data_IF_976575672233
#
_entry.id   IF_976575672233
#
_cell.length_a   1.000
_cell.length_b   1.000
_cell.length_c   1.000
_cell.angle_alpha   90.00
_cell.angle_beta   90.00
_cell.angle_gamma   90.00
#
_symmetry.space_group_name_H-M   'P 1'
#
loop_
_entity.id
_entity.type
_entity.pdbx_description
1 polymer ?
#
# COMPACT_ATOMS: atom_id res chain seq x y z
N UNK A 1 -16.12 18.23 8.70
CA UNK A 1 -16.35 19.50 7.95
C UNK A 1 -15.17 18.62 7.23
N UNK A 2 -14.30 17.97 7.70
CA UNK A 2 -12.57 18.14 7.10
C UNK A 2 -12.90 17.08 6.10
N UNK A 3 -13.78 15.76 6.57
CA UNK A 3 -13.98 14.71 5.67
C UNK A 3 -14.36 14.67 4.25
N UNK A 4 -15.34 15.54 4.16
CA UNK A 4 -15.42 15.81 2.69
C UNK A 4 -15.10 16.65 1.74
N UNK A 5 -14.25 17.40 2.07
CA UNK A 5 -13.08 17.95 1.46
C UNK A 5 -12.12 16.85 0.64
N UNK A 6 -11.74 15.90 1.25
CA UNK A 6 -10.89 15.09 2.06
C UNK A 6 -11.72 13.98 0.40
N UNK A 7 -12.60 13.86 0.43
CA UNK A 7 -13.05 12.90 -0.81
C UNK A 7 -13.34 13.32 -1.99
N UNK A 8 -13.63 14.96 -2.21
CA UNK A 8 -13.69 15.50 -3.34
C UNK A 8 -12.39 15.51 -4.03
N UNK A 9 -11.23 15.67 -3.18
CA UNK A 9 -9.79 15.81 -3.98
C UNK A 9 -9.45 14.55 -4.46
N UNK A 10 -10.11 13.18 -4.35
CA UNK A 10 -9.24 12.17 -4.39
C UNK A 10 -10.28 11.96 -6.01
N UNK A 11 -11.09 12.73 -6.37
CA UNK A 11 -11.64 12.29 -7.59
C UNK A 11 -11.01 13.40 -8.72
N UNK A 12 -10.42 14.02 -8.29
CA UNK A 12 -9.06 15.20 -8.97
C UNK A 12 -7.59 15.06 -9.36
N UNK A 13 -7.12 13.80 -8.90
CA UNK A 13 -5.89 13.52 -8.97
C UNK A 13 -6.35 12.87 -9.79
N UNK A 14 -5.19 13.01 -11.01
CA UNK A 14 -4.97 12.20 -12.48
C UNK A 14 -3.91 11.51 -12.37
N UNK A 15 -3.14 11.27 -11.08
CA UNK A 15 -1.72 11.16 -11.72
C UNK A 15 -1.08 9.38 -10.81
N UNK A 16 -1.88 8.83 -10.38
CA UNK A 16 -1.47 7.98 -9.79
C UNK A 16 -1.56 6.47 -10.81
N UNK A 17 -1.35 6.40 -11.95
CA UNK A 17 -0.94 5.73 -13.16
C UNK A 17 0.14 5.71 -13.28
N UNK A 18 0.91 6.25 -13.14
CA UNK A 18 2.68 5.87 -13.87
C UNK A 18 3.12 5.27 -12.98
N UNK A 19 3.39 5.15 -10.90
CA UNK A 19 4.17 4.31 -10.80
C UNK A 19 3.91 3.24 -9.96
N UNK A 20 2.67 2.22 -10.44
CA UNK A 20 2.51 1.31 -10.27
C UNK A 20 2.75 -0.14 -11.46
N UNK A 21 2.64 0.72 -12.02
CA UNK A 21 2.38 -0.38 -13.33
C UNK A 21 3.72 -0.34 -14.44
N UNK A 22 4.48 0.77 -13.91
CA UNK A 22 6.12 1.51 -14.74
C UNK A 22 7.32 0.27 -14.63
N UNK A 23 8.36 -0.33 -15.11
CA UNK A 23 9.39 -0.78 -14.82
C UNK A 23 9.78 -2.09 -15.70
N UNK A 24 9.47 -1.81 -16.88
CA UNK A 24 9.46 -2.78 -18.11
C UNK A 24 11.47 -2.73 -18.30
N UNK A 25 11.99 -3.52 -18.64
CA UNK A 25 13.66 -4.06 -18.80
C UNK A 25 14.19 -3.01 -19.70
N UNK A 26 15.18 -2.37 -19.23
CA UNK A 26 16.44 -2.01 -19.85
C UNK A 26 17.57 -2.42 -19.67
N UNK A 27 18.10 -3.64 -20.38
CA UNK A 27 19.00 -4.10 -20.53
C UNK A 27 20.53 -3.21 -20.83
N UNK A 28 21.66 -2.90 -19.94
CA UNK A 28 22.55 -1.96 -20.22
C UNK A 28 23.65 -2.85 -19.76
N UNK A 29 24.43 -3.41 -20.76
CA UNK A 29 26.42 -3.70 -20.89
C UNK A 29 26.82 -3.56 -19.48
N UNK A 30 27.71 -4.73 -19.12
CA UNK A 30 28.77 -3.72 -18.15
C UNK A 30 29.86 -3.12 -18.15
N UNK A 31 30.19 -2.53 -17.37
CA UNK A 31 31.29 -1.79 -17.27
C UNK A 31 32.12 -1.79 -15.86
N UNK A 32 33.31 -2.27 -15.84
CA UNK A 32 33.72 -2.76 -14.69
C UNK A 32 34.43 -1.70 -14.20
N UNK A 33 34.14 -0.93 -13.09
CA UNK A 33 34.28 -0.15 -12.73
C UNK A 33 34.44 0.09 -11.02
N UNK A 34 35.92 -0.04 -10.37
CA UNK A 34 35.62 -0.02 -9.13
C UNK A 34 34.79 1.10 -8.50
N UNK A 35 33.93 0.76 -7.59
CA UNK A 35 33.51 1.79 -6.67
C UNK A 35 33.69 1.08 -5.22
N UNK A 36 34.47 1.55 -4.42
CA UNK A 36 34.67 1.87 -3.30
C UNK A 36 33.34 3.10 -3.02
N UNK A 37 32.09 2.77 -2.68
CA UNK A 37 31.29 3.59 -1.91
C UNK A 37 30.46 3.16 -0.77
N UNK A 38 30.25 3.80 0.13
CA UNK A 38 29.78 3.56 1.52
C UNK A 38 28.58 3.50 0.97
N UNK A 39 28.28 2.17 1.66
CA UNK A 39 26.33 1.46 1.54
C UNK A 39 25.98 2.46 2.55
N UNK A 40 24.90 3.47 1.72
CA UNK A 40 24.37 4.32 2.79
C UNK A 40 23.52 3.64 3.87
N UNK A 41 23.76 3.21 4.99
CA UNK A 41 22.63 2.92 5.67
C UNK A 41 21.31 3.36 5.57
N UNK A 42 20.23 2.61 5.45
CA UNK A 42 18.56 3.17 5.30
C UNK A 42 18.53 4.63 6.94
N UNK A 43 18.33 5.36 6.89
CA UNK A 43 18.66 6.11 8.05
C UNK A 43 16.84 6.21 8.32
N UNK A 44 16.26 5.20 8.88
CA UNK A 44 15.06 4.79 9.40
C UNK A 44 14.53 6.27 10.64
N UNK A 45 12.88 6.89 9.67
CA UNK A 45 12.40 8.00 10.25
C UNK A 45 12.22 7.67 11.63
N UNK A 46 12.33 8.10 12.59
CA UNK A 46 11.93 7.78 14.08
C UNK A 46 10.54 8.12 14.09
N UNK A 47 9.42 9.16 13.19
CA UNK A 47 8.61 9.85 13.32
C UNK A 47 7.24 9.27 12.66
N UNK A 48 6.47 9.31 13.10
CA UNK A 48 5.24 9.17 12.81
C UNK A 48 4.55 9.28 11.40
N UNK A 49 4.31 8.52 10.31
CA UNK A 49 3.41 8.77 9.17
C UNK A 49 2.27 10.05 9.71
N UNK A 50 2.52 10.98 8.88
CA UNK A 50 1.45 11.76 8.72
C UNK A 50 0.22 11.49 8.08
N UNK A 51 -0.78 11.78 8.58
CA UNK A 51 -2.29 11.77 8.52
C UNK A 51 -2.84 11.17 6.52
N UNK A 52 -1.57 12.62 5.76
CA UNK A 52 -1.53 12.37 4.78
C UNK A 52 -1.25 11.70 3.76
N UNK A 53 0.08 11.04 3.87
CA UNK A 53 0.51 10.06 3.35
C UNK A 53 -0.59 8.93 3.82
N UNK A 54 -0.73 8.34 4.48
CA UNK A 54 -2.33 7.36 4.68
C UNK A 54 -2.96 7.53 3.62
N UNK A 55 -3.52 8.72 3.59
CA UNK A 55 -4.82 9.18 2.92
C UNK A 55 -4.11 9.11 1.35
N UNK A 56 -2.88 9.53 1.23
CA UNK A 56 -2.62 9.29 -0.79
C UNK A 56 -2.41 8.04 -0.82
N UNK A 57 -1.46 7.01 0.38
CA UNK A 57 -1.22 6.05 -0.04
C UNK A 57 -2.30 4.83 -0.22
N UNK A 58 -3.50 4.94 0.09
CA UNK A 58 -4.67 4.42 0.20
C UNK A 58 -5.46 4.42 -1.21
N UNK A 59 -5.51 5.98 -1.53
CA UNK A 59 -6.29 6.79 -2.77
C UNK A 59 -5.13 5.77 -4.01
N UNK A 60 -4.04 5.81 -3.82
CA UNK A 60 -3.37 5.37 -4.85
C UNK A 60 -3.36 3.89 -5.11
N UNK A 61 -3.01 3.14 -3.94
CA UNK A 61 -3.83 1.55 -4.28
C UNK A 61 -4.96 0.91 -4.49
N UNK A 62 -5.99 2.18 -3.76
CA UNK A 62 -7.51 1.59 -4.47
C UNK A 62 -7.89 2.13 -5.72
N UNK A 63 -7.66 3.36 -6.03
CA UNK A 63 -7.49 3.72 -7.55
C UNK A 63 -6.97 3.13 -8.70
N UNK A 64 -5.32 2.39 -8.77
CA UNK A 64 -4.71 1.61 -9.10
C UNK A 64 -5.63 0.00 -9.20
N UNK A 65 -5.84 -0.45 -8.25
CA UNK A 65 -6.55 -1.91 -8.07
C UNK A 65 -7.82 -1.84 -8.88
N UNK A 66 -8.94 -0.91 -8.13
CA UNK A 66 -9.95 -0.48 -9.09
C UNK A 66 -10.23 -0.45 -10.73
N UNK A 67 -8.97 0.42 -10.84
CA UNK A 67 -9.04 0.96 -12.84
C UNK A 67 -8.55 -0.43 -13.61
N UNK A 68 -8.08 -1.55 -12.56
CA UNK A 68 -7.57 -2.70 -13.37
C UNK A 68 -8.50 -3.47 -13.04
N UNK A 69 -9.14 -3.85 -12.51
CA UNK A 69 -10.55 -4.58 -11.91
C UNK A 69 -11.61 -4.63 -13.04
N UNK A 70 -11.95 -5.87 -13.51
CA UNK A 70 -13.49 -6.55 -14.05
C UNK A 70 -14.06 -5.93 -13.34
N UNK A 71 -15.07 -5.03 -13.18
CA UNK A 71 -16.43 -4.68 -12.14
C UNK A 71 -17.44 -4.65 -13.46
N UNK A 72 -18.44 -5.12 -12.59
CA UNK A 72 -20.18 -5.00 -12.37
C UNK A 72 -21.02 -4.72 -12.05
N UNK A 73 -22.01 -3.34 -12.14
CA UNK A 73 -22.39 -2.90 -11.76
C UNK A 73 -23.78 -3.94 -11.46
N UNK A 74 -24.71 -4.65 -10.89
CA UNK A 74 -25.45 -5.54 -10.66
C UNK A 74 -27.06 -4.72 -10.79
N UNK A 75 -28.10 -5.23 -11.36
CA UNK A 75 -29.24 -4.36 -11.66
C UNK A 75 -30.09 -3.74 -10.36
N UNK A 76 -29.41 -4.68 -9.56
CA UNK A 76 -30.09 -3.92 -7.94
C UNK A 76 -29.90 -2.81 -7.34
N UNK A 77 -28.79 -2.11 -8.25
CA UNK A 77 -28.73 -0.67 -8.19
C UNK A 77 -28.09 0.09 -7.41
N UNK A 78 -27.32 -0.78 -6.97
CA UNK A 78 -26.10 -0.04 -5.35
C UNK A 78 -25.22 -1.00 -5.50
N UNK A 79 -25.14 -2.52 -5.58
CA UNK A 79 -24.05 -3.21 -5.69
C UNK A 79 -23.02 -3.61 -6.45
N UNK A 80 -21.79 -2.94 -6.32
CA UNK A 80 -20.66 -3.38 -6.85
C UNK A 80 -19.80 -4.62 -7.05
N UNK A 81 -19.31 -5.71 -7.84
CA UNK A 81 -18.82 -6.70 -7.60
C UNK A 81 -17.88 -6.89 -8.86
N UNK A 82 -16.62 -7.70 -8.51
CA UNK A 82 -15.41 -7.90 -9.05
C UNK A 82 -15.12 -9.72 -9.44
N UNK A 83 -15.19 -9.26 -10.42
CA UNK A 83 -14.78 -10.96 -11.26
C UNK A 83 -13.49 -11.29 -11.03
N UNK A 84 -12.59 -11.74 -10.16
CA UNK A 84 -11.56 -12.36 -9.88
C UNK A 84 -11.37 -13.02 -10.96
N UNK A 85 -9.89 -13.58 -10.99
CA UNK A 85 -9.07 -14.45 -11.73
C UNK A 85 -9.20 -15.73 -12.13
N UNK A 86 -9.79 -16.01 -11.08
CA UNK A 86 -10.57 -17.60 -10.91
C UNK A 86 -12.05 -17.80 -11.45
N UNK A 87 -12.52 -16.54 -11.88
CA UNK A 87 -13.83 -16.34 -12.60
C UNK A 87 -15.06 -16.20 -11.39
N UNK A 88 -14.52 -16.22 -10.31
CA UNK A 88 -15.77 -16.02 -9.31
C UNK A 88 -16.28 -14.34 -8.87
N UNK A 89 -17.46 -14.32 -8.82
CA UNK A 89 -17.68 -13.22 -8.70
C UNK A 89 -17.77 -12.40 -6.99
N UNK A 90 -17.58 -11.60 -6.64
CA UNK A 90 -17.31 -11.04 -5.02
C UNK A 90 -18.13 -9.64 -5.24
N UNK A 91 -18.56 -9.48 -4.10
CA UNK A 91 -19.22 -7.91 -3.86
C UNK A 91 -18.07 -7.19 -3.58
N UNK A 92 -18.08 -6.16 -3.69
CA UNK A 92 -17.00 -5.17 -3.32
C UNK A 92 -17.68 -3.58 -3.43
N UNK A 93 -17.24 -3.02 -2.45
CA UNK A 93 -17.30 -1.52 -2.04
C UNK A 93 -17.04 -0.53 -3.33
N UNK A 94 -17.67 0.30 -3.45
CA UNK A 94 -17.42 1.04 -3.98
C UNK A 94 -15.93 2.03 -3.71
N UNK A 95 -15.12 2.55 -5.02
CA UNK A 95 -13.71 3.03 -5.02
C UNK A 95 -13.80 3.82 -3.33
N UNK A 96 -14.80 5.11 -3.37
CA UNK A 96 -14.95 6.30 -2.63
C UNK A 96 -15.08 5.10 -0.78
N UNK A 97 -15.48 4.65 -0.78
CA UNK A 97 -16.26 3.64 0.45
C UNK A 97 -14.51 2.64 0.60
N UNK A 98 -14.16 2.00 -0.76
CA UNK A 98 -13.08 1.36 -0.25
C UNK A 98 -11.69 1.84 0.57
N UNK A 99 -11.32 3.29 -0.21
CA UNK A 99 -10.49 4.25 0.20
C UNK A 99 -11.02 4.59 1.98
N UNK A 100 -11.97 5.01 1.91
CA UNK A 100 -12.17 5.31 3.04
C UNK A 100 -11.81 4.29 4.21
N UNK A 101 -12.33 3.10 3.64
CA UNK A 101 -12.09 2.06 4.81
C UNK A 101 -10.40 1.55 4.77
N UNK A 102 -9.94 1.32 3.57
CA UNK A 102 -8.36 0.79 3.81
C UNK A 102 -8.04 2.15 4.70
N UNK A 103 -8.11 3.40 4.81
CA UNK A 103 -7.45 4.45 5.23
C UNK A 103 -7.97 4.03 6.74
N UNK A 104 -9.20 4.27 7.17
CA UNK A 104 -8.95 3.56 8.98
C UNK A 104 -8.68 2.36 9.30
N UNK A 105 -8.74 1.46 8.27
CA UNK A 105 -7.66 0.53 9.24
C UNK A 105 -6.30 0.82 8.99
N UNK A 106 -5.80 1.74 7.94
CA UNK A 106 -4.24 1.77 8.42
C UNK A 106 -3.56 2.81 9.29
N UNK A 107 -4.72 4.11 9.61
CA UNK A 107 -4.64 4.72 10.50
C UNK A 107 -4.99 3.83 12.08
N UNK A 108 -5.61 3.16 12.04
CA UNK A 108 -5.73 2.07 13.31
C UNK A 108 -4.37 1.48 13.53
N UNK A 109 -3.83 0.83 12.62
CA UNK A 109 -2.53 -0.25 12.31
C UNK A 109 -1.69 1.23 13.26
N UNK A 110 -1.38 2.23 12.42
CA UNK A 110 -0.55 3.03 12.96
C UNK A 110 -0.67 3.42 14.43
N UNK A 111 -1.77 3.95 14.70
CA UNK A 111 -2.36 4.05 16.04
C UNK A 111 -1.60 3.12 17.35
N UNK A 112 -1.79 1.78 17.24
CA UNK A 112 -1.23 0.84 17.74
C UNK A 112 -0.09 0.27 17.87
N UNK A 113 0.50 0.55 16.20
CA UNK A 113 1.89 -0.32 16.59
C UNK A 113 2.95 1.04 16.26
N UNK A 114 2.62 2.32 16.14
CA UNK A 114 3.71 3.21 16.24
C UNK A 114 4.36 2.70 14.63
N UNK A 115 4.00 2.61 13.88
CA UNK A 115 4.33 2.56 12.41
C UNK A 115 4.88 3.88 11.72
N UNK A 116 6.12 3.69 11.49
CA UNK A 116 7.01 4.87 10.73
C UNK A 116 6.24 5.40 9.74
N UNK A 117 7.16 5.99 8.64
CA UNK A 117 6.73 6.43 7.53
C UNK A 117 7.70 5.70 6.75
N UNK A 118 8.64 5.02 6.98
CA UNK A 118 9.19 4.40 6.53
C UNK A 118 9.03 2.74 6.06
N UNK A 119 8.49 2.20 7.37
CA UNK A 119 7.55 0.88 7.62
C UNK A 119 6.20 0.81 6.84
N UNK A 120 5.43 2.25 6.67
CA UNK A 120 4.37 2.13 6.00
C UNK A 120 5.17 2.30 4.14
N UNK A 121 5.93 3.12 4.17
CA UNK A 121 6.35 2.85 2.75
C UNK A 121 6.79 1.83 2.23
N UNK A 122 7.31 0.87 2.90
CA UNK A 122 7.63 -0.29 2.72
C UNK A 122 7.02 -1.36 2.46
N UNK A 123 5.91 -1.47 3.54
CA UNK A 123 4.46 -2.31 2.99
C UNK A 123 4.08 -1.91 1.94
N UNK A 124 4.60 -0.36 1.48
CA UNK A 124 3.14 -0.37 -0.28
C UNK A 124 3.73 -0.79 -1.23
N UNK A 125 5.83 -0.79 -0.85
CA UNK A 125 6.57 -1.51 -1.79
C UNK A 125 6.37 -3.06 -1.84
N UNK A 126 6.12 -3.43 -1.02
CA UNK A 126 5.85 -5.35 -0.34
C UNK A 126 4.36 -5.30 -1.35
N UNK A 127 3.49 -4.70 -1.54
CA UNK A 127 2.19 -4.70 -2.44
C UNK A 127 2.27 -4.69 -3.53
N UNK A 128 2.78 -3.72 -3.69
CA UNK A 128 3.41 -2.84 -5.55
C UNK A 128 4.49 -3.93 -5.72
N UNK A 129 5.09 -4.84 -5.36
CA UNK A 129 5.86 -5.80 -5.93
C UNK A 129 4.95 -7.02 -6.03
N UNK A 130 3.71 -7.74 -5.42
CA UNK A 130 3.52 -8.30 -5.16
C UNK A 130 2.23 -8.22 -6.50
N UNK A 131 1.82 -7.08 -6.92
CA UNK A 131 0.90 -7.14 -8.03
C UNK A 131 1.80 -7.06 -8.85
N UNK A 132 3.11 -6.64 -8.96
CA UNK A 132 3.84 -6.81 -10.55
C UNK A 132 4.57 -8.15 -10.42
N UNK A 133 4.65 -9.12 -9.43
CA UNK A 133 4.91 -10.65 -9.98
C UNK A 133 3.26 -11.48 -10.07
N UNK A 134 2.65 -11.28 -9.89
CA UNK A 134 1.35 -12.36 -9.39
C UNK A 134 0.31 -11.01 -9.42
N UNK A 135 -0.15 -9.95 -10.41
CA UNK A 135 -1.36 -9.43 -10.54
C UNK A 135 -2.48 -10.01 -10.39
N UNK A 136 -2.53 -11.50 -10.89
CA UNK A 136 -4.02 -11.89 -10.76
C UNK A 136 -4.70 -12.33 -8.96
N UNK A 137 -3.39 -11.76 -8.10
CA UNK A 137 -3.83 -11.48 -6.85
C UNK A 137 -4.15 -10.46 -6.39
N UNK A 138 -3.93 -9.47 -6.72
CA UNK A 138 -4.58 -8.34 -6.46
C UNK A 138 -5.69 -7.48 -6.94
N UNK A 139 -6.86 -7.19 -6.20
CA UNK A 139 -8.27 -6.80 -6.90
C UNK A 139 -8.75 -6.32 -5.55
N UNK A 140 -10.26 -5.44 -5.97
CA UNK A 140 -10.92 -5.11 -4.76
C UNK A 140 -11.05 -5.98 -3.92
N UNK A 141 -11.25 -6.78 -3.80
CA UNK A 141 -11.72 -7.71 -3.18
C UNK A 141 -11.06 -8.26 -2.02
N UNK A 142 -9.49 -8.51 -2.03
CA UNK A 142 -7.88 -8.71 -1.87
C UNK A 142 -6.92 -7.69 -1.06
N UNK A 143 -7.59 -6.32 -1.87
CA UNK A 143 -6.47 -5.53 -1.86
C UNK A 143 -6.28 -5.36 0.21
N UNK A 144 -7.23 -5.03 0.82
CA UNK A 144 -7.22 -4.70 2.51
C UNK A 144 -6.04 -5.73 3.02
N UNK A 145 -6.63 -6.80 2.05
CA UNK A 145 -6.17 -8.15 3.25
C UNK A 145 -4.61 -8.21 3.02
N UNK A 146 -4.39 -7.99 1.62
CA UNK A 146 -2.56 -7.73 1.20
C UNK A 146 -1.99 -6.62 1.94
N UNK A 147 -2.96 -5.36 1.95
CA UNK A 147 -1.98 -4.14 2.80
C UNK A 147 -1.73 -4.34 4.21
N UNK A 148 -2.62 -5.04 4.88
CA UNK A 148 -2.59 -5.52 6.57
C UNK A 148 -1.57 -6.71 6.46
N UNK A 149 -1.63 -7.56 5.84
CA UNK A 149 -0.53 -8.77 5.72
C UNK A 149 1.05 -7.79 5.46
N UNK A 150 1.11 -6.85 4.91
CA UNK A 150 2.07 -6.17 3.86
C UNK A 150 2.83 -4.88 5.46
N UNK A 151 1.47 -4.74 6.24
CA UNK A 151 2.27 -3.95 7.40
C UNK A 151 2.53 -4.59 8.22
N UNK A 152 1.87 -5.90 8.49
CA UNK A 152 2.59 -7.17 9.20
C UNK A 152 4.07 -7.44 9.27
N UNK A 153 4.26 -7.47 8.13
CA UNK A 153 5.37 -8.28 7.49
C UNK A 153 6.43 -6.83 7.69
N UNK A 154 5.90 -5.92 7.16
CA UNK A 154 7.38 -4.30 7.28
C UNK A 154 7.58 -4.22 8.66
N UNK A 155 6.34 -4.30 9.47
CA UNK A 155 6.81 -4.15 11.08
C UNK A 155 7.64 -5.15 11.41
N UNK A 156 7.56 -5.99 11.61
CA UNK A 156 8.04 -7.43 12.15
C UNK A 156 9.63 -7.14 11.66
N UNK A 157 10.04 -6.35 10.28
CA UNK A 157 11.24 -6.13 9.69
C UNK A 157 11.98 -5.61 10.26
N UNK A 158 11.24 -4.32 10.74
CA UNK A 158 12.51 -2.93 11.37
C UNK A 158 11.83 -3.03 13.06
N UNK A 159 11.14 -3.91 13.44
CA UNK A 159 11.29 -3.05 14.80
C UNK A 159 12.05 -4.26 15.90
N UNK A 160 12.34 -3.81 16.78
CA UNK A 160 13.38 -4.74 17.58
C UNK A 160 11.95 -5.55 18.30
N UNK A 161 10.92 -5.01 18.44
CA UNK A 161 9.99 -5.40 19.05
C UNK A 161 8.83 -6.23 18.92
N UNK A 162 9.01 -7.23 18.16
CA UNK A 162 8.20 -7.79 16.93
C UNK A 162 6.89 -8.37 17.71
N UNK A 163 5.83 -7.78 17.75
CA UNK A 163 4.36 -8.03 17.84
C UNK A 163 3.87 -9.34 16.98
N UNK A 164 3.61 -10.13 18.02
CA UNK A 164 2.89 -11.53 17.72
C UNK A 164 1.74 -11.61 16.61
N UNK A 165 1.31 -12.98 15.99
CA UNK A 165 0.29 -12.95 15.31
C UNK A 165 -1.04 -12.62 16.12
N UNK A 166 -0.80 -13.28 17.41
CA UNK A 166 -2.00 -13.34 18.46
C UNK A 166 -2.64 -11.96 18.94
N UNK A 167 -1.36 -11.07 19.16
CA UNK A 167 -1.53 -9.68 18.80
C UNK A 167 -2.47 -8.74 17.96
N UNK A 168 -1.84 -9.03 16.68
CA UNK A 168 -2.46 -8.35 15.76
C UNK A 168 -3.67 -8.99 15.30
N UNK A 169 -4.33 -9.59 16.07
CA UNK A 169 -5.35 -10.78 15.36
C UNK A 169 -6.44 -9.73 16.37
N UNK A 170 -5.75 -9.98 18.04
CA UNK A 170 -6.51 -8.85 19.23
C UNK A 170 -7.23 -7.66 18.65
N UNK A 171 -5.84 -6.74 18.41
CA UNK A 171 -5.92 -6.01 17.80
C UNK A 171 -6.90 -5.17 16.54
N UNK A 172 -6.66 -6.24 15.06
CA UNK A 172 -7.84 -5.36 14.06
C UNK A 172 -9.14 -6.30 14.36
N UNK A 173 -9.14 -7.06 15.85
CA UNK A 173 -10.73 -7.99 15.37
C UNK A 173 -11.04 -8.62 14.97
N UNK A 174 -10.09 -9.30 14.29
CA UNK A 174 -9.80 -10.97 12.89
C UNK A 174 -9.41 -11.71 13.91
N UNK A 175 -10.17 -13.33 12.90
CA UNK A 175 -9.37 -14.57 13.38
C UNK A 175 -7.55 -14.36 13.69
N UNK A 176 -7.07 -15.05 14.12
CA UNK A 176 -5.65 -15.21 14.21
C UNK A 176 -5.17 -15.72 12.68
N UNK A 177 -5.85 -17.13 12.47
CA UNK A 177 -5.52 -17.76 11.27
C UNK A 177 -5.79 -16.76 10.36
N UNK A 178 -6.93 -15.51 10.21
CA UNK A 178 -6.84 -14.45 9.23
C UNK A 178 -5.50 -13.68 8.89
N UNK A 179 -4.88 -13.31 10.01
CA UNK A 179 -3.65 -12.43 9.89
C UNK A 179 -2.61 -13.65 9.61
N UNK A 180 -2.04 -14.87 9.91
CA UNK A 180 -1.55 -16.15 9.57
C UNK A 180 -1.59 -16.11 7.99
N UNK A 181 -3.19 -15.96 7.57
CA UNK A 181 -2.72 -15.78 5.78
C UNK A 181 -2.86 -14.75 5.29
N UNK A 182 -3.20 -13.95 5.84
CA UNK A 182 -2.80 -12.37 4.84
C UNK A 182 -0.85 -12.57 5.07
N UNK A 183 -0.22 -12.80 6.11
CA UNK A 183 0.91 -12.55 6.45
C UNK A 183 1.89 -13.70 5.22
N UNK A 184 1.33 -15.08 5.41
CA UNK A 184 1.59 -15.57 4.25
C UNK A 184 1.57 -15.18 2.82
N UNK A 185 0.71 -14.93 2.32
CA UNK A 185 0.07 -14.26 1.50
C UNK A 185 1.09 -13.46 0.78
N UNK A 186 1.39 -12.82 1.53
CA UNK A 186 3.16 -11.79 0.97
C UNK A 186 4.27 -12.48 1.35
N UNK A 187 4.44 -13.55 1.84
CA UNK A 187 5.93 -13.82 2.22
C UNK A 187 5.94 -15.24 0.98
N UNK A 188 4.74 -15.59 0.25
CA UNK A 188 4.43 -16.52 -0.99
C UNK A 188 4.66 -15.90 -1.97
N UNK A 189 3.71 -14.70 -2.20
CA UNK A 189 3.68 -13.85 -3.67
C UNK A 189 5.25 -13.79 -3.92
N UNK A 190 6.14 -12.51 -2.81
CA UNK A 190 6.88 -12.39 -2.82
C UNK A 190 8.52 -13.42 -3.04
N UNK A 191 8.32 -14.74 -2.70
CA UNK A 191 9.35 -16.08 -2.46
C UNK A 191 10.56 -15.35 -1.64
N UNK A 192 9.72 -14.78 -0.24
CA UNK A 192 10.62 -14.09 0.50
C UNK A 192 11.87 -12.97 0.40
N UNK A 193 11.79 -13.14 -1.29
CA UNK A 193 12.28 -11.66 -1.11
C UNK A 193 11.88 -10.47 -1.14
N UNK A 194 12.16 -10.38 0.40
CA UNK A 194 11.72 -8.52 1.02
C UNK A 194 12.24 -7.50 1.09
N UNK A 195 13.43 -8.16 0.48
CA UNK A 195 14.61 -6.90 0.71
C UNK A 195 13.91 -5.53 -0.19
N UNK A 196 14.23 -4.23 0.23
CA UNK A 196 14.04 -3.45 -0.15
C UNK A 196 15.03 -2.38 -0.48
N UNK A 197 15.72 -2.00 -1.35
CA UNK A 197 16.69 -1.01 -2.16
C UNK A 197 16.46 0.06 -1.52
N UNK A 198 17.86 1.02 -1.03
CA UNK A 198 17.21 2.18 -0.60
C UNK A 198 16.69 2.98 -1.75
N UNK A 199 17.60 2.80 -2.84
CA UNK A 199 17.12 3.51 -3.94
C UNK A 199 15.44 2.95 -4.48
N UNK A 200 14.92 2.39 -4.78
CA UNK A 200 13.55 1.84 -4.46
C UNK A 200 12.99 2.55 -3.83
N UNK A 201 13.60 2.78 -2.76
CA UNK A 201 12.69 3.24 -1.00
C UNK A 201 12.49 4.88 -1.33
N UNK A 202 13.67 5.47 -1.90
CA UNK A 202 14.04 6.96 -1.86
C UNK A 202 13.27 7.47 -3.41
N UNK A 203 12.97 6.66 -3.96
CA UNK A 203 12.49 7.10 -5.07
C UNK A 203 10.96 7.27 -5.00
N UNK A 204 10.04 6.11 -4.16
CA UNK A 204 8.76 6.21 -3.97
C UNK A 204 8.70 7.50 -3.03
N UNK A 205 9.63 7.50 -1.57
CA UNK A 205 9.37 8.79 -0.71
C UNK A 205 9.34 9.72 -1.50
N UNK A 206 10.08 10.52 -2.40
CA UNK A 206 10.27 11.64 -2.86
C UNK A 206 9.48 11.99 -3.58
N UNK A 207 8.38 10.74 -4.07
CA UNK A 207 7.11 10.89 -4.64
C UNK A 207 5.98 11.12 -3.94
N UNK A 208 6.16 10.47 -2.80
CA UNK A 208 4.74 10.96 -1.45
C UNK A 208 5.33 12.27 -0.96
N UNK A 209 6.47 12.65 -1.09
CA UNK A 209 6.60 13.97 0.10
C UNK A 209 6.65 15.51 -0.77
N UNK A 210 6.63 15.31 -2.31
CA UNK A 210 6.42 15.88 -3.29
C UNK A 210 4.88 16.53 -3.41
N UNK A 211 3.90 15.11 -3.51
CA UNK A 211 2.69 15.21 -3.20
C UNK A 211 1.79 15.92 -2.18
N UNK A 212 2.50 15.32 -0.86
CA UNK A 212 2.06 15.78 0.76
C UNK A 212 2.44 17.54 0.49
N UNK A 213 3.57 18.10 -0.54
CA UNK A 213 3.89 19.64 -0.36
C UNK A 213 3.01 20.03 -1.34
N UNK A 214 2.46 19.56 -1.96
CA UNK A 214 1.59 20.12 -2.81
C UNK A 214 -0.05 19.84 -2.59
N UNK A 215 0.00 19.39 -1.65
CA UNK A 215 -1.36 18.73 -0.80
C UNK A 215 -1.62 20.16 0.00
N UNK A 216 -0.70 20.34 1.07
CA UNK A 216 -0.46 20.94 2.12
C UNK A 216 -0.65 22.81 1.49
N UNK A 217 0.10 23.47 0.18
CA UNK A 217 -0.24 24.52 -0.29
C UNK A 217 -1.36 24.22 -0.89
N UNK A 218 -1.95 23.64 -1.21
CA UNK A 218 -3.67 23.79 -1.70
C UNK A 218 -4.21 24.26 -0.61
N UNK A 219 -4.33 23.35 0.61
CA UNK A 219 -5.25 23.39 1.89
C UNK A 219 -5.17 24.93 2.72
N UNK A 220 -3.71 25.79 2.10
CA UNK A 220 -3.87 27.43 2.61
C UNK A 220 -3.83 28.21 1.83
N UNK A 221 -4.73 27.76 0.79
CA UNK A 221 -5.58 28.56 -0.26
C UNK A 221 -6.87 28.86 -0.44
N UNK A 222 -7.70 28.12 0.73
CA UNK A 222 -8.91 28.02 1.05
C UNK A 222 -9.30 28.68 2.29
#
# INVERSE_FOLDING_TARGET
MAEDQITQKCARSRSGQQNWVGGGDEEQTESVGSWCGCVGEAVFDEESAGHELLWLLCCDMCKGVYTNAQLLETNEGNQLACVLANGSIVPVARLEAACGNLNQTLLHIQQNTGMTKSELLQASLLVSRVWQKEPAKVSPATLQALVVGACVVAHKLNTDVVRTNGWWSAMLGVGIESVNAMEREILTALGFALHVTAEEFGQLERVFDSRISVWRLQGQVA
#
